data_IF_073160126875
#
_entry.id   IF_073160126875
#
_cell.length_a   1.000
_cell.length_b   1.000
_cell.length_c   1.000
_cell.angle_alpha   90.00
_cell.angle_beta   90.00
_cell.angle_gamma   90.00
#
_symmetry.space_group_name_H-M   'P 1'
#
loop_
_entity.id
_entity.type
_entity.pdbx_description
1 polymer ?
#
# COMPACT_ATOMS: atom_id res chain seq x y z
N UNK A 1 5.70 -5.90 10.28
CA UNK A 1 5.98 -6.63 9.57
C UNK A 1 4.91 -6.77 8.33
N UNK A 2 5.12 -7.67 7.34
CA UNK A 2 3.94 -7.57 6.56
C UNK A 2 3.09 -8.67 6.62
N UNK A 3 1.92 -8.84 6.16
CA UNK A 3 0.65 -9.65 6.26
C UNK A 3 1.02 -10.42 5.01
N UNK A 4 1.01 -11.71 4.90
CA UNK A 4 1.26 -12.85 3.63
C UNK A 4 -0.09 -12.50 2.74
N UNK A 5 -1.27 -12.02 3.27
CA UNK A 5 -2.13 -11.50 2.03
C UNK A 5 -2.19 -9.84 2.00
N UNK A 6 -1.18 -9.36 2.53
CA UNK A 6 -1.42 -7.42 1.94
C UNK A 6 -0.73 -7.42 0.78
N UNK A 7 -1.23 -6.42 0.12
CA UNK A 7 -1.17 -5.92 -1.36
C UNK A 7 0.66 -5.82 -1.55
N UNK A 8 1.33 -6.47 -2.62
CA UNK A 8 2.64 -6.22 -3.33
C UNK A 8 2.83 -4.97 -3.46
N UNK A 9 2.05 -4.60 -4.30
CA UNK A 9 1.75 -2.86 -4.94
C UNK A 9 2.24 -1.66 -3.84
N UNK A 10 1.80 -1.99 -2.89
CA UNK A 10 1.72 -1.10 -1.47
C UNK A 10 3.36 -0.85 -0.92
N UNK A 11 3.94 -2.57 -1.19
CA UNK A 11 5.19 -2.07 -0.61
C UNK A 11 5.94 -1.13 -1.35
N UNK A 12 5.97 -1.33 -2.52
CA UNK A 12 7.22 -0.37 -3.82
C UNK A 12 6.29 1.29 -3.65
N UNK A 13 5.20 1.29 -3.69
CA UNK A 13 4.44 3.18 -3.30
C UNK A 13 5.21 3.58 -2.61
N UNK A 14 5.29 5.33 -2.84
CA UNK A 14 6.11 5.95 -1.77
C UNK A 14 4.89 6.18 -0.90
N UNK A 15 5.50 6.34 0.75
CA UNK A 15 4.79 6.88 1.79
C UNK A 15 3.64 8.07 1.79
N UNK A 16 4.09 9.04 0.93
CA UNK A 16 3.38 10.21 0.52
C UNK A 16 2.24 9.58 0.10
N UNK A 17 2.23 8.56 -0.56
CA UNK A 17 0.69 7.80 -1.85
C UNK A 17 0.12 6.78 -0.89
N UNK A 18 0.81 6.50 0.26
CA UNK A 18 -0.22 5.39 1.13
C UNK A 18 0.61 3.67 1.00
N UNK A 19 2.14 4.34 0.38
CA UNK A 19 3.01 2.80 0.18
C UNK A 19 3.63 3.13 1.43
N UNK A 20 4.52 1.70 1.21
CA UNK A 20 5.95 1.49 2.44
C UNK A 20 7.05 2.22 2.29
N UNK A 21 7.07 2.32 0.80
CA UNK A 21 8.66 3.11 0.26
C UNK A 21 9.81 2.43 0.13
N UNK A 22 9.18 1.20 0.39
CA UNK A 22 10.31 0.03 -0.37
C UNK A 22 10.72 0.13 -1.57
N UNK A 23 12.49 -0.49 -1.82
CA UNK A 23 13.10 -0.14 -3.22
C UNK A 23 12.49 -1.86 -3.62
N UNK A 24 12.11 -2.03 -5.00
CA UNK A 24 11.78 -2.74 -5.66
C UNK A 24 12.78 -3.45 -6.53
N UNK A 25 13.83 -4.27 -6.17
CA UNK A 25 15.28 -4.88 -6.09
C UNK A 25 15.04 -5.14 -7.97
N UNK A 26 14.19 -5.67 -7.69
CA UNK A 26 14.39 -6.15 -9.38
C UNK A 26 14.15 -5.27 -10.73
N UNK A 27 13.01 -4.33 -10.50
CA UNK A 27 12.67 -3.73 -10.90
C UNK A 27 13.98 -2.40 -11.07
N UNK A 28 15.07 -2.45 -9.94
CA UNK A 28 16.30 -1.09 -9.91
C UNK A 28 17.03 -1.89 -10.60
N UNK A 29 17.17 -3.25 -10.75
CA UNK A 29 18.12 -4.21 -11.78
C UNK A 29 17.83 -4.40 -12.67
N UNK A 30 16.49 -4.25 -13.68
CA UNK A 30 15.92 -4.03 -14.74
C UNK A 30 16.22 -2.84 -15.44
N UNK A 31 15.99 -1.41 -14.30
CA UNK A 31 16.39 -0.37 -15.17
C UNK A 31 17.64 0.24 -15.08
N UNK A 32 18.43 -0.86 -14.59
CA UNK A 32 20.15 -0.45 -14.50
C UNK A 32 20.32 -1.06 -16.19
N UNK A 33 19.70 -2.06 -16.17
CA UNK A 33 19.95 -3.09 -17.20
C UNK A 33 20.10 -2.47 -18.62
N UNK A 34 18.85 -1.68 -18.50
CA UNK A 34 18.19 -0.61 -20.02
C UNK A 34 18.76 0.26 -20.26
N UNK A 35 19.50 1.06 -18.37
CA UNK A 35 19.88 2.40 -18.99
C UNK A 35 21.67 2.34 -19.17
N UNK A 36 21.95 0.91 -18.83
CA UNK A 36 23.01 0.83 -19.75
C UNK A 36 23.12 0.27 -20.75
N UNK A 37 22.31 -0.55 -21.51
CA UNK A 37 22.31 -0.81 -22.53
C UNK A 37 21.97 0.60 -23.33
N UNK A 38 21.27 1.75 -22.80
CA UNK A 38 20.94 2.57 -24.15
C UNK A 38 22.20 4.20 -23.81
N UNK A 39 23.18 3.69 -22.65
CA UNK A 39 23.97 4.38 -23.25
C UNK A 39 25.18 4.07 -23.65
N UNK A 40 24.93 2.48 -23.68
CA UNK A 40 26.22 1.26 -24.84
C UNK A 40 25.96 1.82 -25.91
N UNK A 41 24.72 1.59 -26.68
CA UNK A 41 23.82 2.08 -27.82
C UNK A 41 24.34 3.60 -28.54
N UNK A 42 24.05 4.31 -27.55
CA UNK A 42 24.43 6.11 -27.87
C UNK A 42 25.96 6.39 -27.65
N UNK A 43 27.06 5.53 -27.39
CA UNK A 43 28.38 5.93 -27.64
C UNK A 43 28.86 6.02 -28.94
N UNK A 44 29.28 6.81 -29.57
CA UNK A 44 29.97 7.00 -30.59
C UNK A 44 31.61 6.38 -30.75
N UNK A 45 31.60 5.55 -29.53
CA UNK A 45 33.01 4.99 -29.35
C UNK A 45 33.72 3.97 -30.57
N UNK A 46 34.39 3.46 -31.22
CA UNK A 46 34.18 2.70 -32.14
C UNK A 46 34.90 1.15 -31.52
N UNK A 47 35.23 1.25 -30.84
CA UNK A 47 35.50 -0.30 -29.69
C UNK A 47 34.27 -0.49 -28.97
N UNK A 48 33.15 0.21 -28.95
CA UNK A 48 32.20 0.25 -28.27
C UNK A 48 31.15 -0.52 -29.56
N UNK A 49 30.94 0.18 -30.38
CA UNK A 49 30.15 -0.21 -31.32
C UNK A 49 30.60 -1.56 -31.91
N UNK A 50 32.10 -2.10 -32.13
CA UNK A 50 32.47 -3.41 -32.50
C UNK A 50 32.03 -4.76 -31.20
N UNK A 51 31.67 -4.37 -29.86
CA UNK A 51 31.46 -4.65 -28.56
C UNK A 51 29.85 -4.81 -29.11
N UNK A 52 29.12 -4.06 -29.32
CA UNK A 52 28.03 -4.16 -29.69
C UNK A 52 27.34 -5.39 -30.75
N UNK A 53 28.51 -5.17 -31.64
CA UNK A 53 28.30 -6.38 -33.12
C UNK A 53 28.60 -7.59 -32.34
N UNK A 54 29.24 -7.98 -31.33
CA UNK A 54 29.92 -9.04 -30.91
C UNK A 54 28.89 -9.63 -30.05
N UNK A 55 28.26 -8.87 -29.59
CA UNK A 55 27.39 -9.46 -27.97
C UNK A 55 26.36 -10.34 -28.61
N UNK A 56 26.59 -11.59 -29.37
CA UNK A 56 25.16 -12.63 -29.45
C UNK A 56 25.34 -13.35 -28.11
N UNK A 57 24.03 -12.14 -27.13
CA UNK A 57 23.78 -12.97 -25.43
C UNK A 57 25.44 -12.98 -24.77
N UNK A 58 26.62 -12.61 -25.39
CA UNK A 58 27.58 -13.06 -24.32
C UNK A 58 27.36 -12.25 -22.56
N UNK A 59 26.37 -11.31 -22.95
CA UNK A 59 26.27 -10.50 -21.53
C UNK A 59 24.54 -10.29 -20.95
N UNK A 60 24.42 -10.39 -20.40
CA UNK A 60 22.73 -10.06 -19.58
C UNK A 60 22.08 -8.95 -20.40
N UNK A 61 23.07 -7.81 -21.05
CA UNK A 61 22.49 -6.68 -21.59
C UNK A 61 22.42 -7.08 -22.98
N UNK A 62 22.54 -8.45 -23.44
CA UNK A 62 22.44 -8.92 -25.24
C UNK A 62 22.48 -7.80 -26.16
N UNK A 63 22.97 -7.39 -26.30
CA UNK A 63 22.90 -5.62 -27.36
C UNK A 63 22.87 -5.60 -28.41
N UNK A 64 23.05 -7.28 -28.92
CA UNK A 64 22.48 -7.11 -30.74
C UNK A 64 20.97 -7.18 -30.70
N UNK A 65 20.26 -7.19 -29.92
CA UNK A 65 18.60 -7.42 -30.08
C UNK A 65 18.28 -6.17 -29.41
N UNK A 66 17.46 -5.39 -29.98
CA UNK A 66 16.31 -4.33 -29.66
C UNK A 66 15.13 -5.00 -28.47
N UNK A 67 15.88 -5.11 -26.54
CA UNK A 67 14.90 -5.71 -25.90
C UNK A 67 14.01 -4.44 -25.77
N UNK A 68 13.01 -4.60 -26.08
CA UNK A 68 11.86 -3.87 -25.84
C UNK A 68 11.75 -4.43 -24.21
N UNK A 69 12.22 -3.25 -23.26
CA UNK A 69 11.90 -3.04 -21.56
C UNK A 69 10.69 -3.85 -22.05
N UNK A 70 10.11 -4.97 -20.90
CA UNK A 70 9.22 -5.75 -20.58
C UNK A 70 8.44 -4.91 -19.57
N UNK A 71 7.47 -4.08 -19.85
CA UNK A 71 6.32 -2.60 -19.80
C UNK A 71 7.31 -2.76 -17.71
N UNK A 72 7.70 -1.95 -17.93
CA UNK A 72 8.60 -1.55 -16.29
C UNK A 72 7.42 -0.88 -15.62
N UNK A 73 6.80 -1.43 -14.88
CA UNK A 73 5.91 -0.71 -14.25
C UNK A 73 5.88 0.55 -13.41
N UNK A 74 5.55 1.42 -14.05
CA UNK A 74 5.68 2.83 -13.32
C UNK A 74 4.78 2.98 -12.11
N UNK A 75 5.67 4.20 -10.93
CA UNK A 75 4.44 4.51 -10.17
C UNK A 75 2.90 4.19 -10.65
N UNK A 76 3.00 5.26 -11.31
CA UNK A 76 1.45 5.17 -11.45
C UNK A 76 0.70 3.99 -12.00
N UNK A 77 1.44 2.47 -12.82
CA UNK A 77 0.41 2.14 -13.02
C UNK A 77 0.70 1.11 -11.64
N UNK A 78 1.69 0.82 -11.32
CA UNK A 78 1.42 0.20 -9.41
C UNK A 78 0.89 0.62 -9.08
N UNK A 79 0.19 1.83 -8.64
CA UNK A 79 -0.58 2.76 -7.75
C UNK A 79 -2.29 2.22 -8.42
N UNK A 80 -2.88 2.05 -9.50
CA UNK A 80 -3.71 2.05 -10.43
C UNK A 80 -4.34 0.37 -10.60
N UNK A 81 -2.81 -0.40 -10.43
CA UNK A 81 -3.26 -1.91 -10.22
C UNK A 81 -3.41 -2.25 -8.53
N UNK A 82 -3.13 -1.45 -7.66
CA UNK A 82 -3.03 -1.68 -6.27
C UNK A 82 -4.58 -0.73 -5.80
N UNK A 83 -5.05 0.26 -6.58
CA UNK A 83 -6.81 0.60 -6.39
C UNK A 83 -7.71 -0.11 -7.26
N UNK A 84 -7.33 -1.26 -8.33
CA UNK A 84 -8.12 -1.70 -9.41
C UNK A 84 -8.46 -2.97 -8.53
N UNK A 85 -7.44 -3.50 -7.55
CA UNK A 85 -8.44 -4.97 -6.81
C UNK A 85 -9.33 -4.39 -5.85
N UNK A 86 -10.33 -5.62 -5.68
CA UNK A 86 -11.44 -5.58 -5.17
C UNK A 86 -11.60 -5.01 -3.80
N UNK A 87 -10.44 -6.19 -3.14
CA UNK A 87 -10.13 -5.66 -1.56
C UNK A 87 -9.35 -4.69 -1.09
N UNK A 88 -8.51 -4.42 -1.23
CA UNK A 88 -7.35 -3.60 -1.30
C UNK A 88 -7.21 -1.97 -1.80
N UNK A 89 -8.25 -2.40 -2.73
CA UNK A 89 -8.46 -1.13 -3.40
C UNK A 89 -9.34 -0.13 -2.92
N UNK A 90 -10.35 -0.75 -1.83
CA UNK A 90 -10.96 0.08 -1.28
C UNK A 90 -10.46 1.55 -0.47
N UNK A 91 -8.96 1.33 0.37
CA UNK A 91 -8.29 2.27 0.79
C UNK A 91 -7.89 3.30 0.05
N UNK A 92 -7.14 2.76 -1.13
CA UNK A 92 -6.67 4.36 -1.65
C UNK A 92 -8.32 5.11 -2.30
N UNK A 93 -9.35 4.52 -2.57
CA UNK A 93 -10.42 4.97 -2.92
C UNK A 93 -11.04 5.56 -1.76
N UNK A 94 -11.07 4.75 -0.90
CA UNK A 94 -11.60 6.36 0.11
C UNK A 94 -10.57 7.49 0.89
N UNK A 95 -9.32 7.32 0.64
CA UNK A 95 -8.48 8.51 0.60
C UNK A 95 -8.52 9.50 -0.52
N UNK A 96 -9.41 9.13 -1.97
CA UNK A 96 -10.21 10.23 -2.55
C UNK A 96 -11.21 10.80 -2.46
N UNK A 97 -11.80 11.01 -1.41
CA UNK A 97 -12.95 11.38 -0.53
C UNK A 97 -12.47 12.51 -0.22
N UNK A 98 -13.19 13.71 -0.69
CA UNK A 98 -13.79 15.36 -1.31
C UNK A 98 -13.76 15.50 0.40
N UNK A 99 -14.04 15.13 1.56
CA UNK A 99 -14.34 15.27 2.65
C UNK A 99 -13.10 14.61 3.55
N UNK A 100 -11.96 14.13 2.98
CA UNK A 100 -10.97 13.43 3.38
C UNK A 100 -9.81 14.29 3.15
N UNK A 101 -8.92 14.86 4.18
CA UNK A 101 -7.62 15.10 3.78
C UNK A 101 -6.60 14.02 3.86
N UNK A 102 -6.07 14.02 2.28
CA UNK A 102 -5.37 12.96 2.30
C UNK A 102 -3.73 12.75 2.89
N UNK A 103 -3.76 13.85 2.46
CA UNK A 103 -2.18 14.43 3.33
C UNK A 103 -1.91 14.04 5.25
N UNK A 104 -2.88 14.49 5.63
CA UNK A 104 -3.07 14.55 6.99
C UNK A 104 -3.26 13.27 7.41
N UNK A 105 -4.15 12.24 6.85
CA UNK A 105 -4.25 11.16 7.04
C UNK A 105 -3.27 9.96 6.43
N UNK A 106 -1.98 10.72 5.64
CA UNK A 106 -0.91 9.70 5.14
C UNK A 106 0.19 10.25 6.11
N UNK A 107 0.39 11.35 6.65
CA UNK A 107 1.07 12.10 7.73
C UNK A 107 2.01 10.70 8.27
N UNK A 108 1.31 9.58 9.30
CA UNK A 108 1.88 8.69 10.35
C UNK A 108 3.05 7.90 9.50
N UNK A 109 2.36 7.60 8.31
CA UNK A 109 3.89 6.53 7.46
C UNK A 109 5.00 7.63 7.02
N UNK A 110 4.67 9.21 6.79
CA UNK A 110 6.10 9.71 7.03
C UNK A 110 7.09 10.22 7.96
N UNK A 111 6.06 10.09 8.39
CA UNK A 111 6.94 10.84 10.45
C UNK A 111 7.56 9.84 11.00
N UNK A 112 6.88 8.34 10.78
CA UNK A 112 7.61 7.51 11.33
C UNK A 112 7.82 6.96 12.75
N UNK A 113 6.76 7.76 13.71
CA UNK A 113 6.85 7.48 14.90
C UNK A 113 5.92 6.18 15.50
N UNK A 114 5.44 5.31 14.36
CA UNK A 114 5.16 3.89 14.60
C UNK A 114 5.92 2.71 14.73
N UNK A 115 6.13 1.70 15.72
CA UNK A 115 6.91 0.76 15.58
C UNK A 115 6.61 -0.17 14.30
N UNK A 116 7.29 -1.07 13.65
CA UNK A 116 7.17 -1.68 11.96
C UNK A 116 6.04 -2.81 12.19
N UNK A 117 5.84 -2.61 13.62
CA UNK A 117 4.98 -4.06 13.88
C UNK A 117 3.54 -3.43 14.26
N UNK A 118 3.49 -2.14 14.86
CA UNK A 118 2.23 -1.50 14.43
C UNK A 118 1.71 -1.13 13.39
N UNK A 119 2.80 -0.44 12.27
CA UNK A 119 2.57 -0.35 11.47
C UNK A 119 2.66 -1.33 9.97
N UNK A 120 2.58 -2.45 10.24
CA UNK A 120 1.97 -3.96 9.29
C UNK A 120 0.71 -3.75 9.97
N UNK A 121 0.51 -4.30 11.41
CA UNK A 121 -0.65 -4.41 11.59
C UNK A 121 -2.22 -2.99 10.90
N UNK A 122 -1.57 -1.98 10.72
CA UNK A 122 -2.56 -1.19 10.14
C UNK A 122 -2.65 -0.84 9.16
N UNK A 123 -1.60 -1.36 7.92
CA UNK A 123 -1.84 -1.50 6.90
C UNK A 123 -2.45 -2.91 6.65
N UNK A 124 -2.59 -3.44 7.21
CA UNK A 124 -3.22 -5.09 7.36
C UNK A 124 -4.17 -4.88 7.38
N UNK A 125 -4.69 -3.81 8.35
CA UNK A 125 -6.30 -3.42 8.37
C UNK A 125 -6.83 -2.95 6.98
N UNK A 126 -6.08 -1.51 6.71
CA UNK A 126 -6.12 -0.92 5.67
C UNK A 126 -6.22 -2.23 4.43
N UNK A 127 -5.90 -3.00 4.31
CA UNK A 127 -5.71 -3.66 3.58
C UNK A 127 -7.07 -4.68 2.82
N UNK A 128 -7.83 -4.70 4.35
CA UNK A 128 -8.75 -5.90 4.56
C UNK A 128 -8.31 -7.09 4.51
N UNK A 129 -7.05 -7.50 5.02
CA UNK A 129 -6.43 -8.88 5.14
C UNK A 129 -6.81 -9.39 6.28
N UNK A 130 -7.23 -8.84 7.55
CA UNK A 130 -7.65 -9.17 8.71
C UNK A 130 -8.24 -10.25 8.95
N UNK A 131 -8.38 -11.63 9.81
CA UNK A 131 -9.14 -12.83 9.82
C UNK A 131 -10.65 -12.38 10.47
N UNK A 132 -11.19 -12.03 9.75
CA UNK A 132 -13.04 -11.49 10.21
C UNK A 132 -13.61 -12.56 9.80
N UNK A 133 -14.73 -13.16 10.08
CA UNK A 133 -15.60 -14.27 9.44
C UNK A 133 -16.37 -13.86 8.33
N UNK A 134 -15.98 -12.52 7.83
CA UNK A 134 -16.56 -12.14 6.57
C UNK A 134 -15.60 -12.39 5.59
N UNK A 135 -14.21 -11.87 6.18
CA UNK A 135 -13.00 -12.54 4.89
C UNK A 135 -12.94 -13.71 5.05
N UNK A 136 -13.11 -15.33 5.93
CA UNK A 136 -13.27 -16.41 5.76
C UNK A 136 -14.26 -16.99 5.00
N UNK A 137 -14.89 -16.36 4.97
CA UNK A 137 -16.17 -16.84 3.75
C UNK A 137 -16.69 -16.52 2.26
N UNK A 138 -15.82 -15.39 2.19
CA UNK A 138 -15.86 -14.61 0.77
C UNK A 138 -14.42 -14.91 0.21
N UNK A 139 -13.63 -14.95 0.87
CA UNK A 139 -11.97 -14.32 0.46
C UNK A 139 -11.70 -15.74 1.06
N UNK A 140 -11.47 -16.41 1.75
CA UNK A 140 -10.73 -17.93 1.97
C UNK A 140 -12.15 -19.16 1.47
N UNK A 141 -12.85 -18.79 1.07
CA UNK A 141 -14.08 -19.90 0.94
C UNK A 141 -13.96 -20.85 1.55
N UNK A 142 -14.03 -20.75 2.80
CA UNK A 142 -13.64 -21.82 3.68
C UNK A 142 -15.49 -22.49 3.97
N UNK A 143 -15.64 -24.01 4.46
CA UNK A 143 -17.11 -24.12 4.40
C UNK A 143 -17.09 -24.17 5.25
N UNK A 144 -18.65 -24.05 5.52
CA UNK A 144 -19.21 -24.13 7.04
C UNK A 144 -19.13 -22.53 7.62
N UNK A 145 -18.46 -21.61 7.14
CA UNK A 145 -18.81 -20.44 7.75
C UNK A 145 -19.64 -19.40 7.49
N UNK A 146 -19.80 -19.22 8.64
CA UNK A 146 -21.35 -17.82 8.77
C UNK A 146 -20.55 -16.84 8.76
N UNK A 147 -21.13 -15.35 8.11
CA UNK A 147 -20.43 -14.73 8.59
C UNK A 147 -21.11 -13.60 9.44
N UNK A 148 -21.46 -13.59 10.00
CA UNK A 148 -22.21 -12.93 11.19
C UNK A 148 -20.78 -12.65 12.35
N UNK A 149 -21.21 -11.38 13.02
CA UNK A 149 -20.21 -10.90 14.14
C UNK A 149 -20.24 -11.94 15.49
N UNK A 150 -19.10 -11.92 15.14
CA UNK A 150 -18.84 -12.73 16.92
C UNK A 150 -19.16 -12.17 18.01
N UNK A 151 -19.14 -11.26 18.08
CA UNK A 151 -19.71 -9.99 19.20
C UNK A 151 -21.27 -9.93 18.96
N UNK A 152 -21.86 -9.10 18.07
CA UNK A 152 -23.04 -8.64 18.06
C UNK A 152 -24.04 -10.04 17.45
N UNK A 153 -23.58 -10.64 16.75
CA UNK A 153 -24.38 -11.75 16.10
C UNK A 153 -25.66 -11.42 14.95
N UNK A 154 -25.63 -9.98 14.53
CA UNK A 154 -26.48 -9.37 14.00
C UNK A 154 -25.83 -9.21 12.49
N UNK A 155 -25.20 -8.54 12.32
CA UNK A 155 -24.52 -8.01 10.84
C UNK A 155 -23.55 -8.97 10.57
N UNK A 156 -23.00 -8.89 9.20
CA UNK A 156 -21.81 -8.92 8.76
C UNK A 156 -20.40 -8.98 9.36
N UNK A 157 -19.51 -10.03 9.59
CA UNK A 157 -18.40 -9.34 10.35
C UNK A 157 -17.21 -9.06 9.48
N UNK A 158 -17.50 -7.40 8.96
CA UNK A 158 -16.56 -6.55 8.21
C UNK A 158 -15.27 -6.20 9.12
N UNK A 159 -14.36 -5.36 8.75
CA UNK A 159 -13.58 -5.00 9.36
C UNK A 159 -14.34 -3.44 9.83
N UNK A 160 -15.34 -2.93 8.95
CA UNK A 160 -16.10 -1.90 9.41
C UNK A 160 -16.63 -1.82 10.33
N UNK A 161 -17.64 -3.18 10.58
CA UNK A 161 -17.97 -3.40 11.40
C UNK A 161 -17.75 -3.36 13.02
N UNK A 162 -16.63 -4.27 12.78
CA UNK A 162 -15.89 -4.26 14.03
C UNK A 162 -15.13 -3.04 14.72
N UNK A 163 -14.78 -2.05 13.86
CA UNK A 163 -14.19 -0.68 14.03
C UNK A 163 -15.34 0.32 14.69
N UNK A 164 -16.56 0.38 13.83
CA UNK A 164 -17.59 1.45 14.23
C UNK A 164 -18.95 1.21 13.66
N UNK A 165 -19.39 -0.76 13.62
CA UNK A 165 -20.73 -0.87 13.12
C UNK A 165 -21.10 -1.89 14.40
N UNK A 166 -20.67 -2.05 15.45
CA UNK A 166 -21.04 -3.36 16.30
C UNK A 166 -21.54 -2.62 17.01
N UNK A 167 -22.92 -3.14 17.35
CA UNK A 167 -23.05 -2.28 18.36
C UNK A 167 -22.75 -2.94 20.13
N UNK A 168 -22.13 -4.17 20.20
CA UNK A 168 -21.69 -4.79 21.36
C UNK A 168 -19.91 -4.20 21.49
N UNK A 169 -19.77 -3.36 20.71
CA UNK A 169 -18.47 -2.72 20.82
C UNK A 169 -18.48 -1.03 20.85
N UNK A 170 -19.40 -0.35 20.48
CA UNK A 170 -20.06 0.76 20.24
C UNK A 170 -19.91 1.87 21.52
N UNK A 171 -20.81 0.99 22.53
CA UNK A 171 -20.92 1.71 23.51
C UNK A 171 -20.11 1.98 24.75
N UNK A 172 -19.08 1.04 24.15
CA UNK A 172 -17.65 1.18 25.51
C UNK A 172 -16.64 1.75 24.62
N UNK A 173 -16.08 0.25 23.56
CA UNK A 173 -14.33 0.90 23.17
C UNK A 173 -14.98 1.88 21.98
N UNK A 174 -15.91 2.12 21.54
CA UNK A 174 -16.02 2.62 20.34
C UNK A 174 -16.45 4.32 21.11
N UNK A 175 -17.01 4.47 21.42
CA UNK A 175 -16.88 5.70 22.85
C UNK A 175 -15.91 5.63 22.79
N UNK A 176 -14.80 5.31 24.14
CA UNK A 176 -14.22 5.74 24.80
C UNK A 176 -13.07 5.89 23.38
N UNK A 177 -12.73 5.52 22.60
CA UNK A 177 -11.48 5.81 21.66
C UNK A 177 -12.04 7.38 21.14
N UNK A 178 -13.58 7.38 20.81
CA UNK A 178 -14.12 8.81 20.20
C UNK A 178 -13.76 9.77 20.75
N UNK A 179 -14.29 9.38 22.68
CA UNK A 179 -13.67 10.71 23.73
C UNK A 179 -12.16 11.20 23.63
N UNK A 180 -11.70 9.97 23.69
CA UNK A 180 -9.87 10.26 23.56
C UNK A 180 -9.51 11.22 22.47
N UNK A 181 -10.31 11.21 21.38
CA UNK A 181 -10.22 11.99 20.15
C UNK A 181 -10.47 13.45 20.00
N UNK A 182 -11.59 13.14 20.67
CA UNK A 182 -12.51 14.74 20.69
C UNK A 182 -11.37 15.45 22.02
N UNK A 183 -11.03 14.71 23.18
CA UNK A 183 -10.00 15.50 24.08
C UNK A 183 -8.86 16.13 23.66
N UNK A 184 -8.30 15.70 22.40
CA UNK A 184 -7.13 15.93 21.81
C UNK A 184 -7.58 17.38 21.18
N UNK A 185 -8.94 17.25 20.18
CA UNK A 185 -8.99 18.26 19.52
C UNK A 185 -9.69 19.64 20.64
N UNK A 186 -10.63 19.53 21.61
CA UNK A 186 -11.04 20.35 22.53
C UNK A 186 -9.31 20.97 23.19
N UNK A 187 -8.63 20.08 23.39
CA UNK A 187 -7.34 20.67 24.18
C UNK A 187 -6.35 21.86 23.17
N UNK A 188 -6.64 21.19 21.56
CA UNK A 188 -6.03 22.18 20.37
C UNK A 188 -6.46 23.28 20.43
N UNK A 189 -8.21 23.19 20.47
CA UNK A 189 -8.92 24.77 20.12
C UNK A 189 -8.69 25.23 21.05
N UNK A 190 -8.86 25.03 22.46
CA UNK A 190 -8.33 25.63 23.86
C UNK A 190 -7.01 26.62 23.88
N UNK A 191 -5.84 25.94 23.33
CA UNK A 191 -4.43 26.22 23.29
C UNK A 191 -4.89 27.65 22.72
N UNK A 192 -5.42 27.22 20.80
CA UNK A 192 -5.76 28.43 19.88
C UNK A 192 -6.21 29.41 20.76
N UNK A 193 -7.55 29.60 21.45
CA UNK A 193 -7.84 30.63 21.51
C UNK A 193 -6.92 31.45 22.76
N UNK A 194 -6.45 30.92 23.64
CA UNK A 194 -5.18 32.07 23.93
C UNK A 194 -4.11 32.85 23.00
N UNK A 195 -3.99 32.10 21.91
CA UNK A 195 -3.10 32.93 21.30
C UNK A 195 -3.86 33.95 20.32
N UNK A 196 -5.32 34.31 20.47
CA UNK A 196 -6.14 35.17 19.81
C UNK A 196 -6.36 36.32 20.90
#
# INVERSE_FOLDING_TARGET
MLHPNSSVERLYLPRKDGGRGLVNIKLMCMKLEINMEKRLRASQDKTMKKIIEVDKKFTPLNLTTETTPENVMGKEQLKEQWKSKALHGRYPKSLENEMVDREMSLEYMRKGYLFAETEGFLTAIQDRVIRTKNYEKHILKLDGVVDRCRKCKVHNETIEHVIGGCSALADNVYLGRHNQVAKIIHIDLEICRDDL
#
